data_IF_559642976282
#
_entry.id   IF_559642976282
#
_cell.length_a   1.000
_cell.length_b   1.000
_cell.length_c   1.000
_cell.angle_alpha   90.00
_cell.angle_beta   90.00
_cell.angle_gamma   90.00
#
_symmetry.space_group_name_H-M   'P 1'
#
loop_
_entity.id
_entity.type
_entity.pdbx_description
1 polymer ?
#
# COMPACT_ATOMS: atom_id res chain seq x y z
N UNK A 1 28.93 -42.53 39.68
CA UNK A 1 30.19 -43.82 39.45
C UNK A 1 30.73 -42.70 38.33
N UNK A 2 32.30 -42.68 38.52
CA UNK A 2 33.13 -43.65 37.64
C UNK A 2 32.99 -43.06 35.97
N UNK A 3 34.24 -42.93 35.53
CA UNK A 3 35.45 -42.93 35.67
C UNK A 3 36.27 -42.06 34.60
N UNK A 4 37.23 -41.08 34.78
CA UNK A 4 38.41 -41.32 34.34
C UNK A 4 38.95 -41.11 32.54
N UNK A 5 39.78 -40.80 32.02
CA UNK A 5 40.82 -40.07 31.70
C UNK A 5 41.35 -39.66 31.29
N UNK A 6 42.80 -38.41 31.41
CA UNK A 6 44.15 -38.25 30.56
C UNK A 6 43.97 -38.02 28.93
N UNK A 7 45.38 -37.75 28.45
CA UNK A 7 46.63 -36.97 28.80
C UNK A 7 47.50 -35.88 28.31
N UNK A 8 47.25 -34.63 28.67
CA UNK A 8 48.58 -34.06 28.49
C UNK A 8 49.64 -33.99 27.39
N UNK A 9 50.29 -32.82 26.60
CA UNK A 9 51.36 -32.29 25.96
C UNK A 9 51.90 -31.24 26.68
N UNK A 10 52.93 -30.59 26.76
CA UNK A 10 53.71 -29.62 27.05
C UNK A 10 55.19 -29.12 27.43
N UNK A 11 55.64 -27.75 27.01
CA UNK A 11 56.71 -27.24 26.70
C UNK A 11 56.86 -26.28 25.62
N UNK A 12 57.46 -24.82 26.88
CA UNK A 12 58.88 -24.69 27.14
C UNK A 12 59.91 -24.44 26.25
N UNK A 13 60.66 -23.75 25.79
CA UNK A 13 60.69 -22.34 26.66
C UNK A 13 61.82 -21.12 25.80
N UNK A 14 61.73 -20.01 26.69
CA UNK A 14 62.48 -18.86 25.94
C UNK A 14 63.84 -19.54 25.21
N UNK A 15 64.46 -18.04 24.05
CA UNK A 15 65.45 -17.42 24.46
C UNK A 15 65.39 -16.14 23.61
N UNK A 16 66.54 -15.17 24.23
CA UNK A 16 66.58 -13.50 23.71
C UNK A 16 68.73 -13.84 23.37
N UNK A 17 68.52 -12.80 23.16
CA UNK A 17 70.08 -12.68 22.27
C UNK A 17 70.78 -12.18 21.21
N UNK A 18 71.47 -10.94 21.16
CA UNK A 18 72.29 -10.30 20.03
C UNK A 18 73.54 -10.36 21.03
N UNK A 19 74.72 -10.40 19.80
CA UNK A 19 75.23 -9.09 19.88
C UNK A 19 76.10 -9.25 18.58
N UNK A 20 76.37 -7.87 17.81
CA UNK A 20 77.62 -7.06 17.42
C UNK A 20 79.14 -7.64 16.84
N UNK A 21 79.22 -6.62 16.38
CA UNK A 21 80.91 -6.45 15.18
C UNK A 21 81.25 -7.91 14.08
N UNK A 22 82.45 -7.17 13.67
CA UNK A 22 82.72 -6.03 12.80
C UNK A 22 83.81 -6.63 11.09
N UNK A 23 84.59 -5.71 10.72
CA UNK A 23 84.77 -4.26 10.43
C UNK A 23 85.40 -4.26 8.91
N UNK A 24 85.60 -3.11 8.58
CA UNK A 24 86.47 -2.71 7.47
C UNK A 24 85.86 -3.02 6.11
N UNK A 25 86.10 -2.40 4.75
CA UNK A 25 87.49 -0.95 4.70
C UNK A 25 87.54 -0.73 3.00
N UNK A 26 87.84 0.08 2.89
CA UNK A 26 88.31 1.02 1.67
C UNK A 26 87.23 1.80 0.92
N UNK A 27 87.28 3.01 0.52
CA UNK A 27 86.80 3.98 -0.66
C UNK A 27 88.07 3.73 -1.54
N UNK A 28 87.54 4.07 -3.02
CA UNK A 28 88.05 5.73 -3.24
C UNK A 28 87.31 6.42 -3.96
N UNK A 29 87.50 7.52 -3.29
CA UNK A 29 87.21 8.65 -4.97
C UNK A 29 86.75 8.92 -5.99
N UNK A 30 85.74 9.85 -6.22
CA UNK A 30 85.58 10.75 -7.49
C UNK A 30 85.23 10.14 -8.83
N UNK A 31 84.30 10.61 -9.38
CA UNK A 31 84.06 11.27 -10.50
C UNK A 31 82.60 11.73 -10.88
N UNK A 32 82.78 12.76 -11.71
CA UNK A 32 81.52 13.74 -11.47
C UNK A 32 80.08 14.21 -12.31
N UNK A 33 79.75 13.34 -12.11
CA UNK A 33 78.03 13.31 -12.89
C UNK A 33 76.53 14.66 -12.57
N UNK A 34 76.74 15.54 -12.60
CA UNK A 34 75.93 16.33 -12.76
C UNK A 34 74.54 16.37 -14.09
N UNK A 35 73.87 15.33 -13.51
CA UNK A 35 72.60 15.40 -14.27
C UNK A 35 71.18 16.01 -13.60
N UNK A 36 70.80 17.28 -13.94
CA UNK A 36 69.59 17.45 -13.69
C UNK A 36 68.46 16.74 -14.40
N UNK A 37 67.61 15.98 -12.73
CA UNK A 37 66.65 15.36 -13.03
C UNK A 37 65.56 16.55 -12.46
N UNK A 38 65.21 17.52 -13.57
CA UNK A 38 64.08 18.45 -12.66
C UNK A 38 62.96 17.84 -12.22
N UNK A 39 62.07 18.64 -10.92
CA UNK A 39 61.56 18.01 -10.38
C UNK A 39 60.08 18.14 -11.31
N UNK A 40 59.41 16.92 -11.10
CA UNK A 40 58.51 16.56 -11.72
C UNK A 40 57.26 18.27 -11.31
N UNK A 41 56.27 18.18 -12.41
CA UNK A 41 55.78 19.55 -12.22
C UNK A 41 54.58 19.07 -11.06
N UNK A 42 54.25 19.61 -9.84
CA UNK A 42 53.71 19.85 -9.05
C UNK A 42 52.10 19.94 -9.29
N UNK A 43 51.02 18.87 -9.21
CA UNK A 43 49.79 18.82 -9.81
C UNK A 43 49.21 20.24 -8.70
N UNK A 44 49.54 21.36 -8.79
CA UNK A 44 49.17 22.42 -7.88
C UNK A 44 47.59 22.22 -7.61
N UNK A 45 47.13 21.93 -6.88
CA UNK A 45 45.19 21.26 -6.45
C UNK A 45 44.71 22.69 -6.63
N UNK A 46 43.98 22.51 -7.74
CA UNK A 46 43.15 23.37 -8.06
C UNK A 46 42.11 23.71 -6.92
N UNK A 47 42.43 25.04 -7.07
CA UNK A 47 41.82 26.06 -6.12
C UNK A 47 39.93 25.35 -5.48
N UNK A 48 39.78 24.86 -4.75
CA UNK A 48 38.80 24.47 -4.08
C UNK A 48 37.85 25.53 -4.12
N UNK A 49 36.78 25.51 -5.42
CA UNK A 49 36.08 27.02 -5.50
C UNK A 49 34.92 27.02 -4.71
N UNK A 50 35.56 28.09 -3.50
CA UNK A 50 34.55 28.64 -1.96
C UNK A 50 33.55 28.99 -2.40
N UNK A 51 32.12 27.91 -2.18
CA UNK A 51 30.76 28.56 -2.38
C UNK A 51 30.20 29.26 -1.67
N UNK A 52 30.30 30.51 -2.13
CA UNK A 52 29.53 31.44 -1.26
C UNK A 52 28.41 30.81 -0.58
N UNK A 53 27.92 31.28 0.59
CA UNK A 53 26.70 30.54 2.00
C UNK A 53 25.31 30.69 0.81
N UNK A 54 25.44 32.07 -0.10
CA UNK A 54 24.20 32.08 -1.31
C UNK A 54 24.52 31.00 -2.20
N UNK A 55 25.17 30.55 -2.59
CA UNK A 55 25.05 29.80 -3.96
C UNK A 55 24.79 28.70 -3.46
N UNK A 56 25.53 28.00 -1.82
CA UNK A 56 25.13 26.56 -1.39
C UNK A 56 23.95 26.82 -0.83
N UNK A 57 23.23 27.69 -0.33
CA UNK A 57 21.80 27.74 0.11
C UNK A 57 20.86 27.26 -1.40
N UNK A 58 21.06 28.05 -1.93
CA UNK A 58 20.56 28.13 -3.61
C UNK A 58 20.61 26.58 -4.26
N UNK A 59 21.70 26.09 -3.97
CA UNK A 59 21.85 24.61 -4.62
C UNK A 59 20.95 23.61 -3.94
N UNK A 60 20.99 23.88 -2.19
CA UNK A 60 19.85 23.29 -1.18
C UNK A 60 18.39 23.56 -1.74
N UNK A 61 18.09 24.83 -2.29
CA UNK A 61 16.85 25.29 -2.72
C UNK A 61 16.52 24.18 -3.83
N UNK A 62 17.05 24.73 -5.07
CA UNK A 62 17.05 23.93 -5.96
C UNK A 62 16.99 22.31 -5.66
N UNK A 63 17.13 21.62 -4.90
CA UNK A 63 17.36 20.03 -4.64
C UNK A 63 16.13 20.11 -4.30
N UNK A 64 15.66 21.12 -2.94
CA UNK A 64 14.36 20.79 -2.71
C UNK A 64 13.12 20.86 -2.87
N UNK A 65 13.41 22.07 -4.11
CA UNK A 65 12.05 22.46 -4.55
C UNK A 65 12.02 21.36 -5.95
N UNK A 66 12.95 20.30 -6.76
CA UNK A 66 12.86 19.55 -7.24
C UNK A 66 12.64 18.29 -6.70
N UNK A 67 13.12 18.02 -5.75
CA UNK A 67 12.32 16.85 -4.74
C UNK A 67 11.04 16.88 -4.94
N UNK A 68 10.48 17.69 -4.03
CA UNK A 68 9.31 18.27 -3.69
C UNK A 68 8.21 18.17 -5.29
N UNK A 69 8.61 19.02 -6.64
CA UNK A 69 8.13 18.82 -7.48
C UNK A 69 8.21 17.05 -8.22
N UNK A 70 8.89 16.32 -8.17
CA UNK A 70 8.89 14.90 -8.07
C UNK A 70 8.12 14.18 -6.97
N UNK A 71 7.78 14.93 -5.65
CA UNK A 71 7.11 13.98 -5.09
C UNK A 71 5.42 14.76 -5.14
N UNK A 72 5.20 15.75 -5.89
CA UNK A 72 3.72 16.49 -6.26
C UNK A 72 3.58 15.35 -7.83
N UNK A 73 4.10 15.30 -8.38
CA UNK A 73 4.36 14.62 -10.04
C UNK A 73 3.67 12.86 -9.46
N UNK A 74 4.52 12.50 -8.59
CA UNK A 74 4.26 11.22 -8.17
C UNK A 74 3.18 11.01 -7.42
N UNK A 75 2.64 12.31 -6.46
CA UNK A 75 1.33 11.83 -5.64
C UNK A 75 0.36 12.01 -6.82
N UNK A 76 0.17 12.77 -7.83
CA UNK A 76 -0.70 13.05 -8.80
C UNK A 76 -0.90 12.18 -9.41
N UNK A 77 -0.05 11.52 -9.92
CA UNK A 77 0.06 10.80 -11.32
C UNK A 77 -0.09 8.82 -11.15
N UNK A 78 0.60 8.76 -9.49
CA UNK A 78 0.73 7.24 -9.57
C UNK A 78 0.59 6.59 -8.09
N UNK A 79 0.67 7.53 -6.92
CA UNK A 79 0.31 7.00 -5.39
C UNK A 79 -0.41 8.04 -5.04
N UNK A 80 -2.06 7.96 -4.83
CA UNK A 80 -2.33 8.48 -3.92
C UNK A 80 -2.02 7.67 -2.25
N UNK A 81 -2.26 8.97 -1.23
CA UNK A 81 -2.59 8.72 0.20
C UNK A 81 -3.76 8.66 0.53
N UNK A 82 -4.60 7.71 1.05
CA UNK A 82 -6.21 7.66 1.55
C UNK A 82 -6.18 7.76 3.13
N UNK A 83 -6.98 7.94 4.24
CA UNK A 83 -7.36 8.08 5.39
C UNK A 83 -8.81 6.60 4.83
N UNK A 84 -8.87 5.62 6.37
CA UNK A 84 -9.82 5.39 6.47
C UNK A 84 -10.91 5.99 7.36
N UNK A 85 -11.78 6.77 7.39
CA UNK A 85 -12.48 6.70 7.92
C UNK A 85 -14.14 6.24 8.51
N UNK A 86 -13.73 5.19 8.53
CA UNK A 86 -15.39 4.02 8.69
C UNK A 86 -15.27 2.64 8.85
N UNK A 87 -15.44 1.93 9.76
CA UNK A 87 -15.23 0.64 10.04
C UNK A 87 -16.25 -0.33 8.84
N UNK A 88 -16.71 -0.31 7.93
CA UNK A 88 -17.40 -0.62 6.81
C UNK A 88 -16.26 -1.69 5.95
N UNK A 89 -15.28 -1.62 6.47
CA UNK A 89 -14.47 -2.68 5.50
C UNK A 89 -13.84 -3.36 6.87
N UNK A 90 -14.25 -3.58 8.27
CA UNK A 90 -13.48 -4.27 9.11
C UNK A 90 -13.71 -5.68 8.85
N UNK A 91 -13.60 -6.66 9.08
CA UNK A 91 -11.82 -6.94 9.64
C UNK A 91 -10.35 -6.33 8.81
N UNK A 92 -10.52 -6.34 7.72
CA UNK A 92 -9.73 -6.07 6.10
C UNK A 92 -8.76 -5.05 6.77
N UNK A 93 -9.83 -3.97 6.85
CA UNK A 93 -9.41 -2.33 7.17
C UNK A 93 -10.08 -1.80 7.97
N UNK A 94 -9.27 -0.92 9.27
CA UNK A 94 -9.80 -0.35 10.50
C UNK A 94 -9.91 1.03 9.88
N UNK A 95 -10.85 1.91 10.96
CA UNK A 95 -11.23 3.53 11.17
C UNK A 95 -9.33 3.72 11.49
N UNK A 96 -8.45 4.78 11.17
CA UNK A 96 -7.64 5.07 11.08
C UNK A 96 -6.49 4.30 10.68
N UNK A 97 -6.36 3.48 9.69
CA UNK A 97 -5.36 2.55 8.59
C UNK A 97 -5.40 3.56 7.50
N UNK A 98 -4.09 4.39 6.81
CA UNK A 98 -3.55 5.02 5.89
C UNK A 98 -2.93 4.24 5.23
N UNK A 99 -3.74 4.41 3.98
CA UNK A 99 -2.82 3.60 2.27
C UNK A 99 -2.49 4.35 1.58
N UNK A 100 -1.40 3.65 0.94
CA UNK A 100 -1.52 4.43 -0.38
C UNK A 100 -1.84 3.51 -1.53
N UNK A 101 -2.75 4.36 -2.48
CA UNK A 101 -3.27 3.61 -3.78
C UNK A 101 -2.30 3.66 -4.93
N UNK A 102 -2.51 2.35 -6.03
CA UNK A 102 -2.43 2.68 -7.12
C UNK A 102 -3.54 3.03 -8.21
N UNK A 103 -3.23 3.98 -8.49
CA UNK A 103 -4.01 4.75 -9.37
C UNK A 103 -4.12 4.30 -10.97
N UNK A 104 -2.71 4.17 -11.77
CA UNK A 104 -2.82 3.85 -12.86
C UNK A 104 -3.09 2.97 -13.83
N UNK A 105 -3.34 1.51 -12.53
CA UNK A 105 -3.81 0.45 -12.81
C UNK A 105 -4.90 0.26 -13.93
N UNK A 106 -6.35 1.32 -13.20
CA UNK A 106 -7.92 1.35 -14.08
C UNK A 106 -7.82 2.67 -14.85
N UNK A 107 -6.44 2.93 -15.30
CA UNK A 107 -6.04 4.22 -16.06
C UNK A 107 -6.47 5.46 -15.61
N UNK A 108 -5.73 5.90 -14.95
CA UNK A 108 -5.85 7.28 -13.81
C UNK A 108 -6.36 9.12 -14.79
N UNK A 109 -7.03 9.34 -14.47
CA UNK A 109 -6.98 10.94 -15.04
C UNK A 109 -5.95 11.78 -14.87
N UNK A 110 -5.27 12.43 -15.86
CA UNK A 110 -4.08 13.24 -15.46
C UNK A 110 -4.32 14.30 -15.43
N UNK A 111 -4.32 15.11 -13.97
CA UNK A 111 -4.31 16.64 -13.72
C UNK A 111 -3.76 17.33 -15.15
N UNK A 112 -4.49 18.84 -15.38
CA UNK A 112 -4.25 19.69 -16.51
C UNK A 112 -4.07 18.90 -17.88
N UNK A 113 -3.89 17.60 -18.39
CA UNK A 113 -3.60 17.32 -19.93
C UNK A 113 -4.76 16.64 -20.20
N UNK A 114 -5.97 16.39 -19.19
CA UNK A 114 -7.71 16.24 -19.31
C UNK A 114 -7.15 14.72 -20.16
N UNK A 115 -5.98 13.67 -20.57
CA UNK A 115 -6.44 12.13 -20.73
C UNK A 115 -6.09 11.52 -19.69
N UNK A 116 -6.70 9.90 -19.84
CA UNK A 116 -6.39 9.30 -18.75
C UNK A 116 -4.98 8.28 -19.10
N UNK A 117 -4.48 7.95 -18.03
CA UNK A 117 -3.11 6.99 -18.63
C UNK A 117 -4.32 6.03 -18.98
N UNK A 118 -3.01 4.74 -19.72
CA UNK A 118 -3.61 3.13 -20.45
C UNK A 118 -3.92 2.26 -19.12
N UNK A 119 -5.22 1.84 -19.76
CA UNK A 119 -5.72 1.30 -18.59
C UNK A 119 -5.00 -0.29 -18.62
N UNK A 120 -3.94 -0.92 -17.45
CA UNK A 120 -3.67 -2.18 -17.58
C UNK A 120 -4.48 -2.81 -17.33
N UNK A 121 -5.06 -3.22 -16.03
CA UNK A 121 -6.54 -3.93 -16.43
C UNK A 121 -7.68 -3.36 -16.13
N UNK A 122 -9.00 -4.54 -16.08
CA UNK A 122 -9.98 -4.13 -15.31
C UNK A 122 -10.02 -4.83 -13.83
N UNK A 123 -10.86 -4.63 -12.61
CA UNK A 123 -10.76 -4.27 -11.40
C UNK A 123 -11.18 -6.13 -11.09
N UNK A 124 -10.76 -6.80 -10.53
CA UNK A 124 -10.48 -8.67 -10.05
C UNK A 124 -12.04 -8.77 -9.40
N UNK A 125 -12.65 -9.71 -8.98
CA UNK A 125 -13.13 -10.58 -7.83
C UNK A 125 -12.40 -10.69 -6.78
N UNK A 126 -13.56 -10.20 -5.96
CA UNK A 126 -12.86 -10.13 -4.36
C UNK A 126 -11.69 -9.18 -4.01
N UNK A 127 -11.13 -8.23 -5.23
CA UNK A 127 -10.61 -6.77 -4.94
C UNK A 127 -10.88 -6.11 -3.92
N UNK A 128 -10.02 -5.75 -3.19
CA UNK A 128 -10.05 -3.87 -2.35
C UNK A 128 -10.26 -3.12 -3.59
N UNK A 129 -11.19 -2.17 -3.95
CA UNK A 129 -10.89 -1.09 -4.73
C UNK A 129 -11.18 -0.03 -3.74
N UNK A 130 -10.59 1.60 -4.77
CA UNK A 130 -11.35 2.65 -4.43
C UNK A 130 -12.30 3.51 -5.06
N UNK A 131 -13.62 3.38 -4.82
CA UNK A 131 -14.23 4.32 -5.40
C UNK A 131 -14.62 5.55 -4.96
N UNK A 132 -15.04 6.53 -5.93
CA UNK A 132 -15.98 8.24 -5.41
C UNK A 132 -16.38 7.38 -5.34
N UNK A 133 -17.10 8.82 -4.04
CA UNK A 133 -18.32 8.53 -3.49
C UNK A 133 -19.79 8.42 -4.13
N UNK A 134 -20.93 7.74 -4.10
CA UNK A 134 -21.93 7.51 -5.09
C UNK A 134 -22.80 8.75 -5.05
N UNK A 135 -23.27 9.43 -3.70
CA UNK A 135 -24.46 10.32 -3.22
C UNK A 135 -23.64 11.17 -3.17
N UNK A 136 -22.13 11.74 -2.88
CA UNK A 136 -21.17 12.03 -2.17
C UNK A 136 -20.15 12.35 -3.41
N UNK A 137 -20.00 12.46 -4.20
CA UNK A 137 -18.79 12.72 -5.53
C UNK A 137 -17.47 13.00 -5.00
N UNK A 138 -17.43 13.95 -4.01
CA UNK A 138 -16.03 14.64 -3.16
C UNK A 138 -15.98 13.43 -2.65
N UNK A 139 -16.18 12.44 -1.57
CA UNK A 139 -15.74 11.49 -1.18
C UNK A 139 -15.19 10.46 -1.14
N UNK A 140 -13.90 9.72 -1.05
CA UNK A 140 -13.59 8.43 -1.10
C UNK A 140 -13.46 7.57 -0.58
N UNK A 141 -14.22 6.10 -1.32
CA UNK A 141 -14.73 5.00 0.26
C UNK A 141 -13.45 3.99 -0.75
N UNK A 142 -13.28 3.03 0.28
CA UNK A 142 -13.09 1.63 -0.25
C UNK A 142 -14.04 0.63 0.23
N UNK A 143 -14.25 -0.22 -0.96
CA UNK A 143 -15.25 -1.61 -1.10
C UNK A 143 -14.77 -2.60 -1.80
N UNK A 144 -15.08 -4.38 -1.70
CA UNK A 144 -14.44 -4.65 -2.15
C UNK A 144 -15.41 -5.36 -3.12
N UNK A 145 -14.70 -5.69 -4.74
CA UNK A 145 -16.07 -6.15 -5.81
C UNK A 145 -16.14 -7.69 -5.39
N UNK A 146 -17.50 -7.93 -5.48
CA UNK A 146 -18.08 -9.39 -5.11
C UNK A 146 -18.43 -9.54 -6.50
N UNK A 147 -18.64 -9.05 -7.48
CA UNK A 147 -19.60 -9.28 -9.41
C UNK A 147 -19.29 -8.21 -10.12
N UNK A 148 -18.88 -8.67 -11.37
CA UNK A 148 -18.71 -7.64 -12.72
C UNK A 148 -19.94 -8.18 -13.82
N UNK A 149 -19.95 -7.33 -14.61
CA UNK A 149 -20.76 -7.35 -15.42
C UNK A 149 -21.05 -8.51 -16.29
N UNK A 150 -22.07 -8.74 -16.43
CA UNK A 150 -22.41 -10.54 -16.82
C UNK A 150 -22.73 -11.28 -15.77
N UNK A 151 -22.41 -11.07 -14.67
CA UNK A 151 -22.65 -12.18 -13.63
C UNK A 151 -24.42 -11.83 -12.93
N UNK A 152 -24.85 -13.38 -12.67
CA UNK A 152 -26.08 -12.99 -11.44
C UNK A 152 -25.50 -13.21 -10.27
N UNK A 153 -26.16 -12.42 -9.44
CA UNK A 153 -26.08 -12.61 -7.93
C UNK A 153 -27.07 -13.07 -7.15
N UNK A 154 -27.04 -13.32 -6.21
CA UNK A 154 -28.09 -13.80 -4.66
C UNK A 154 -27.76 -14.02 -3.73
N UNK A 155 -28.19 -13.57 -2.76
CA UNK A 155 -28.04 -13.57 -1.36
C UNK A 155 -29.04 -14.56 -1.11
N UNK A 156 -28.54 -15.41 -0.25
CA UNK A 156 -29.56 -16.32 0.63
C UNK A 156 -29.23 -16.43 2.07
N UNK A 157 -29.87 -15.88 3.23
CA UNK A 157 -29.61 -15.56 4.29
C UNK A 157 -27.90 -16.03 4.38
N UNK A 158 -27.64 -14.02 4.35
CA UNK A 158 -26.20 -14.27 4.25
C UNK A 158 -25.22 -14.56 3.22
N UNK A 159 -25.33 -15.79 2.49
CA UNK A 159 -24.35 -16.21 1.91
C UNK A 159 -24.56 -16.06 0.20
N UNK A 160 -23.65 -15.81 -0.20
CA UNK A 160 -23.06 -14.97 -1.14
C UNK A 160 -23.17 -16.30 -2.58
N UNK A 161 -24.36 -16.47 -3.22
CA UNK A 161 -24.31 -16.90 -4.59
C UNK A 161 -24.31 -16.34 -5.69
N UNK A 162 -22.86 -16.68 -6.42
CA UNK A 162 -22.86 -16.22 -8.14
C UNK A 162 -22.92 -17.00 -9.12
N UNK A 163 -23.45 -16.97 -10.26
CA UNK A 163 -23.87 -18.13 -11.28
C UNK A 163 -24.31 -19.13 -10.78
N UNK A 164 -25.32 -19.29 -9.92
CA UNK A 164 -25.78 -20.32 -9.36
C UNK A 164 -25.19 -20.86 -7.88
N UNK A 165 -23.50 -21.02 -8.53
CA UNK A 165 -22.75 -21.19 -6.89
C UNK A 165 -22.20 -19.98 -5.65
N UNK A 166 -21.54 -21.51 -4.74
CA UNK A 166 -22.06 -20.57 -3.38
C UNK A 166 -20.51 -20.05 -3.36
N UNK A 167 -20.36 -18.87 -3.10
CA UNK A 167 -18.88 -18.09 -2.86
C UNK A 167 -18.30 -17.65 -1.20
N UNK A 168 -17.30 -18.66 -0.76
CA UNK A 168 -16.67 -18.32 0.88
C UNK A 168 -16.46 -16.80 0.63
N UNK A 169 -16.81 -15.99 1.74
CA UNK A 169 -16.25 -15.10 2.25
C UNK A 169 -15.18 -14.72 2.97
N UNK A 170 -14.45 -14.91 3.39
CA UNK A 170 -13.47 -15.06 4.86
C UNK A 170 -13.12 -14.07 5.47
N UNK A 171 -13.32 -13.38 4.64
CA UNK A 171 -12.81 -11.42 4.76
C UNK A 171 -14.72 -10.81 5.90
N UNK A 172 -15.57 -11.22 5.71
CA UNK A 172 -17.04 -11.17 6.00
C UNK A 172 -16.34 -11.04 7.31
N UNK A 173 -17.27 -9.68 8.01
CA UNK A 173 -18.23 -10.22 9.30
C UNK A 173 -19.46 -9.56 9.38
N UNK A 174 -20.08 -10.10 10.41
CA UNK A 174 -21.67 -9.31 10.97
C UNK A 174 -21.44 -9.44 12.20
N UNK A 175 -21.45 -7.59 12.50
CA UNK A 175 -21.24 -7.42 13.69
C UNK A 175 -22.59 -7.34 14.32
N UNK A 176 -23.71 -7.61 13.78
CA UNK A 176 -25.29 -7.45 14.51
C UNK A 176 -26.47 -8.33 13.60
N UNK A 177 -25.96 -9.13 12.94
CA UNK A 177 -26.55 -10.27 12.73
C UNK A 177 -27.93 -10.41 12.53
N UNK A 178 -28.95 -10.04 13.99
CA UNK A 178 -30.21 -10.13 14.34
C UNK A 178 -30.87 -8.63 13.73
N UNK A 179 -30.24 -7.83 13.41
CA UNK A 179 -30.90 -6.14 13.40
C UNK A 179 -31.60 -7.01 11.87
N UNK A 180 -32.97 -6.13 11.91
CA UNK A 180 -33.67 -6.50 10.67
C UNK A 180 -33.43 -5.11 9.65
N UNK A 181 -33.70 -5.62 7.96
CA UNK A 181 -33.89 -4.11 7.25
C UNK A 181 -34.65 -3.31 7.42
N UNK A 182 -34.49 -1.98 7.47
CA UNK A 182 -35.90 -1.24 7.83
C UNK A 182 -36.58 -0.87 6.15
N UNK A 183 -37.71 -0.71 6.78
CA UNK A 183 -38.42 -0.25 5.38
C UNK A 183 -38.31 0.44 4.53
N UNK A 184 -37.15 1.83 4.79
CA UNK A 184 -36.99 2.21 3.63
C UNK A 184 -35.31 1.68 3.14
N UNK A 185 -34.57 0.74 3.42
CA UNK A 185 -33.40 0.39 3.12
C UNK A 185 -34.27 -1.08 1.94
N UNK A 186 -35.41 -1.92 2.42
CA UNK A 186 -36.33 -2.58 1.70
C UNK A 186 -36.73 -2.07 0.21
N UNK A 187 -37.67 -0.59 0.15
CA UNK A 187 -37.76 -0.25 -0.76
C UNK A 187 -36.37 0.39 -1.86
N UNK A 188 -35.71 0.84 -1.04
CA UNK A 188 -34.22 1.44 -2.15
C UNK A 188 -33.98 0.04 -2.42
N UNK A 189 -33.78 -0.71 -2.15
CA UNK A 189 -33.19 -2.36 -2.11
C UNK A 189 -33.97 -2.43 -3.48
N UNK A 190 -35.16 -2.78 -3.23
CA UNK A 190 -36.04 -3.49 -4.34
C UNK A 190 -36.41 -2.53 -5.76
N UNK A 191 -36.46 -0.91 -5.68
CA UNK A 191 -36.31 0.19 -6.27
C UNK A 191 -35.54 -0.12 -7.73
N UNK A 192 -33.75 -0.21 -7.32
CA UNK A 192 -32.63 -0.56 -8.82
C UNK A 192 -33.23 -2.16 -8.56
N UNK A 193 -33.51 -3.35 -7.57
CA UNK A 193 -32.88 -4.24 -7.90
C UNK A 193 -34.35 -4.98 -9.03
N UNK A 194 -35.47 -4.54 -8.99
CA UNK A 194 -36.66 -4.68 -10.27
C UNK A 194 -36.23 -4.46 -11.25
N UNK A 195 -35.51 -3.72 -11.86
CA UNK A 195 -34.17 -3.52 -13.13
C UNK A 195 -33.69 -4.73 -13.79
N UNK A 196 -32.96 -5.36 -12.84
CA UNK A 196 -32.24 -6.35 -13.14
C UNK A 196 -32.45 -7.70 -12.63
N UNK A 197 -33.75 -7.98 -12.22
CA UNK A 197 -34.21 -9.22 -11.49
C UNK A 197 -34.81 -9.86 -12.97
N UNK A 198 -34.16 -11.13 -12.16
CA UNK A 198 -34.41 -12.46 -13.48
C UNK A 198 -35.66 -12.93 -13.14
N UNK A 199 -36.81 -12.72 -14.43
CA UNK A 199 -37.86 -12.99 -14.47
C UNK A 199 -38.42 -14.80 -13.92
N UNK A 200 -37.26 -15.20 -13.43
CA UNK A 200 -37.40 -16.54 -12.26
C UNK A 200 -38.16 -16.34 -11.41
N UNK A 201 -38.31 -14.23 -10.66
CA UNK A 201 -38.50 -13.90 -9.70
C UNK A 201 -39.98 -13.34 -9.88
N UNK A 202 -40.96 -13.49 -9.02
CA UNK A 202 -41.95 -12.81 -8.84
C UNK A 202 -41.79 -11.51 -8.11
N UNK A 203 -41.91 -10.37 -9.52
CA UNK A 203 -41.42 -9.40 -8.80
C UNK A 203 -42.97 -8.47 -8.29
N UNK A 204 -43.94 -9.08 -7.97
CA UNK A 204 -44.92 -8.48 -6.58
C UNK A 204 -44.78 -8.85 -5.69
N UNK A 205 -44.49 -10.18 -5.32
CA UNK A 205 -44.00 -10.67 -3.91
C UNK A 205 -42.32 -10.35 -3.15
N UNK A 206 -41.80 -9.98 -4.75
CA UNK A 206 -40.17 -9.50 -3.87
C UNK A 206 -39.68 -8.43 -2.84
N UNK A 207 -39.15 -8.86 -1.69
CA UNK A 207 -39.05 -8.53 -0.57
C UNK A 207 -37.35 -8.72 0.05
N UNK A 208 -37.08 -8.03 -1.23
CA UNK A 208 -34.72 -7.80 -0.61
C UNK A 208 -35.08 -7.26 0.93
N UNK A 209 -34.24 -8.25 1.63
CA UNK A 209 -33.25 -8.17 2.91
C UNK A 209 -31.75 -7.69 2.86
N UNK A 210 -30.70 -7.41 3.28
CA UNK A 210 -29.65 -7.28 3.60
C UNK A 210 -29.05 -8.13 3.49
N UNK A 211 -29.80 -9.06 3.88
CA UNK A 211 -29.45 -10.72 3.73
C UNK A 211 -29.87 -11.90 2.50
N UNK A 212 -30.96 -11.22 2.38
CA UNK A 212 -31.73 -12.83 1.32
C UNK A 212 -31.86 -11.32 0.27
N UNK A 213 -31.64 -11.69 -0.92
CA UNK A 213 -32.05 -10.89 -2.55
C UNK A 213 -31.75 -11.45 -3.44
N UNK A 214 -31.93 -10.86 -4.59
CA UNK A 214 -31.92 -11.56 -6.08
C UNK A 214 -32.99 -12.73 -6.57
N UNK A 215 -32.17 -13.68 -7.32
CA UNK A 215 -31.06 -13.58 -8.37
C UNK A 215 -31.66 -12.11 -9.20
N UNK A 216 -30.35 -11.02 -9.14
CA UNK A 216 -30.42 -9.74 -10.53
C UNK A 216 -28.90 -10.26 -11.47
N UNK A 217 -29.29 -9.47 -12.46
CA UNK A 217 -28.20 -9.85 -13.63
C UNK A 217 -27.35 -8.25 -13.45
N UNK A 218 -26.11 -8.52 -13.49
CA UNK A 218 -25.48 -7.02 -13.23
C UNK A 218 -24.96 -6.62 -15.07
N UNK A 219 -25.50 -5.44 -15.53
CA UNK A 219 -24.75 -4.79 -16.97
C UNK A 219 -23.69 -4.90 -16.98
N UNK A 220 -23.31 -4.97 -18.49
CA UNK A 220 -21.71 -5.36 -19.02
C UNK A 220 -21.03 -3.58 -18.28
N UNK A 221 -20.25 -3.52 -18.37
CA UNK A 221 -19.14 -2.44 -17.73
C UNK A 221 -19.16 -2.10 -16.39
N UNK A 222 -20.05 -3.07 -15.18
CA UNK A 222 -20.42 -2.56 -14.32
C UNK A 222 -20.46 -3.33 -13.04
N UNK A 223 -19.73 -3.22 -12.29
CA UNK A 223 -19.24 -3.81 -10.87
C UNK A 223 -20.55 -3.72 -9.60
N UNK A 224 -20.63 -4.94 -8.99
CA UNK A 224 -21.18 -4.69 -7.85
C UNK A 224 -20.12 -4.55 -6.41
N UNK A 225 -20.34 -3.92 -5.20
CA UNK A 225 -19.54 -3.52 -4.39
C UNK A 225 -19.72 -3.66 -3.30
N UNK A 226 -19.46 -4.34 -2.37
CA UNK A 226 -19.97 -4.23 -0.24
C UNK A 226 -18.85 -4.19 0.31
N UNK A 227 -19.44 -3.94 1.27
CA UNK A 227 -18.54 -4.20 2.73
C UNK A 227 -17.99 -5.57 2.94
N UNK A 228 -17.25 -5.67 3.72
CA UNK A 228 -16.33 -6.51 4.66
C UNK A 228 -17.09 -6.67 5.66
N UNK A 229 -17.65 -5.19 6.64
CA UNK A 229 -18.44 -5.54 7.56
C UNK A 229 -19.95 -5.27 6.97
N UNK A 230 -20.38 -6.31 6.85
CA UNK A 230 -21.95 -6.39 6.17
C UNK A 230 -22.80 -5.76 6.97
N UNK A 231 -22.64 -5.99 8.16
CA UNK A 231 -24.11 -5.13 8.92
C UNK A 231 -23.89 -3.36 9.25
N UNK A 232 -22.28 -2.80 9.15
CA UNK A 232 -22.07 -1.79 9.41
C UNK A 232 -21.53 -0.27 7.86
N UNK A 233 -22.36 -1.86 6.73
CA UNK A 233 -21.95 -1.22 5.51
C UNK A 233 -22.77 -0.38 4.50
N UNK A 234 -22.74 0.80 4.47
CA UNK A 234 -23.57 1.27 3.41
C UNK A 234 -22.59 1.20 1.79
N UNK A 235 -23.32 0.55 1.17
CA UNK A 235 -22.55 -0.15 -0.15
C UNK A 235 -23.76 -0.46 -1.27
N UNK A 236 -22.97 -1.10 -2.26
CA UNK A 236 -23.90 -1.68 -3.45
C UNK A 236 -25.46 -2.52 -3.30
N UNK A 237 -25.84 -2.97 -2.27
CA UNK A 237 -26.95 -3.25 -1.75
C UNK A 237 -27.72 -2.04 -1.59
N UNK A 238 -27.79 -0.86 -1.01
CA UNK A 238 -27.91 0.40 -1.28
C UNK A 238 -28.34 1.60 -2.48
N UNK A 239 -27.22 1.65 -2.92
CA UNK A 239 -26.81 2.19 -4.43
C UNK A 239 -27.01 1.30 -5.79
N UNK A 240 -27.12 0.02 -5.34
CA UNK A 240 -26.97 -0.51 -6.96
C UNK A 240 -25.35 -1.22 -7.59
N UNK A 241 -25.40 -1.10 -8.78
CA UNK A 241 -24.30 -0.95 -9.42
C UNK A 241 -23.83 0.18 -10.11
N UNK A 242 -22.39 0.23 -10.35
CA UNK A 242 -21.16 1.26 -10.38
C UNK A 242 -20.66 0.71 -11.26
N UNK A 243 -20.82 1.82 -12.69
CA UNK A 243 -19.64 1.57 -13.75
C UNK A 243 -18.33 2.00 -13.31
N UNK A 244 -17.89 1.03 -13.77
CA UNK A 244 -16.19 0.86 -13.99
C UNK A 244 -15.64 2.11 -13.88
N UNK A 245 -15.84 3.13 -14.76
CA UNK A 245 -15.11 4.81 -14.44
C UNK A 245 -15.11 5.04 -13.45
N UNK A 246 -15.72 4.87 -12.25
CA UNK A 246 -15.75 5.60 -11.07
C UNK A 246 -14.87 4.60 -10.02
N UNK A 247 -14.11 4.00 -10.30
CA UNK A 247 -12.68 3.38 -9.85
C UNK A 247 -11.99 4.21 -9.84
N UNK A 248 -11.47 4.94 -8.83
CA UNK A 248 -10.21 5.76 -8.58
C UNK A 248 -8.82 5.10 -8.41
N UNK A 249 -8.87 3.45 -8.15
CA UNK A 249 -7.14 3.08 -7.78
C UNK A 249 -7.74 1.89 -6.86
N UNK A 250 -6.58 1.32 -6.80
CA UNK A 250 -6.52 0.10 -5.95
C UNK A 250 -5.78 0.27 -4.64
N UNK A 251 -6.09 0.06 -3.51
CA UNK A 251 -4.95 -0.13 -2.30
C UNK A 251 -3.42 -1.30 -2.77
N UNK A 252 -2.75 -0.55 -2.26
CA UNK A 252 -1.18 -1.32 -2.31
C UNK A 252 -1.16 -1.89 -0.66
N UNK A 253 -0.58 -0.98 0.13
CA UNK A 253 -0.84 -1.28 1.72
C UNK A 253 -1.04 -0.39 2.96
N UNK A 254 -1.11 -0.72 4.16
CA UNK A 254 -1.17 0.13 5.12
C UNK A 254 0.16 0.84 5.34
N UNK A 255 0.13 2.10 5.06
CA UNK A 255 1.48 2.74 5.49
C UNK A 255 1.41 3.13 7.03
N UNK A 256 0.80 3.41 7.86
CA UNK A 256 0.62 3.81 8.99
C UNK A 256 -0.70 3.15 9.58
N UNK A 257 -0.68 3.53 10.89
CA UNK A 257 -2.29 2.60 11.30
C UNK A 257 -2.25 3.22 12.34
N UNK A 258 -3.00 3.96 12.95
CA UNK A 258 -3.37 4.29 14.51
C UNK A 258 -4.88 3.78 15.39
N UNK A 259 -5.48 3.68 16.57
CA UNK A 259 -6.78 3.86 17.17
C UNK A 259 -7.11 5.13 17.20
N UNK A 260 -8.20 5.70 16.83
CA UNK A 260 -8.52 7.37 16.62
C UNK A 260 -9.08 7.36 17.82
N UNK A 261 -9.87 6.08 18.11
CA UNK A 261 -10.75 5.86 19.45
C UNK A 261 -10.41 5.75 20.78
N UNK A 262 -9.12 5.94 20.76
CA UNK A 262 -8.04 5.44 22.02
C UNK A 262 -8.29 6.73 22.92
N UNK A 263 -8.10 6.34 24.50
CA UNK A 263 -8.36 7.07 25.57
C UNK A 263 -7.19 7.81 25.64
N UNK A 264 -6.50 7.87 25.13
CA UNK A 264 -4.85 8.20 25.26
C UNK A 264 -4.62 9.52 24.44
N UNK A 265 -3.89 10.66 25.27
CA UNK A 265 -4.08 11.80 24.24
C UNK A 265 -3.13 11.51 22.91
N UNK A 266 -3.75 12.39 21.82
CA UNK A 266 -2.51 12.26 20.31
C UNK A 266 -2.47 10.66 20.41
N UNK A 267 -3.64 10.21 19.96
CA UNK A 267 -3.64 8.52 19.68
C UNK A 267 -2.66 8.43 18.10
N UNK A 268 -2.61 9.28 17.34
CA UNK A 268 -1.74 9.24 16.06
C UNK A 268 -0.53 8.66 16.38
N UNK A 269 0.19 9.22 17.63
CA UNK A 269 1.49 9.06 18.24
C UNK A 269 1.14 7.36 19.84
N UNK A 270 0.69 8.02 19.93
CA UNK A 270 0.16 7.49 21.82
C UNK A 270 -0.44 5.60 21.08
N UNK A 271 -1.00 5.43 20.11
CA UNK A 271 -1.81 4.24 20.18
C UNK A 271 -1.53 3.29 18.85
N UNK A 272 -0.76 3.73 18.16
CA UNK A 272 -0.26 3.49 16.51
C UNK A 272 -0.54 1.93 16.97
N UNK A 273 -1.13 0.86 16.20
CA UNK A 273 -0.99 -0.56 15.52
C UNK A 273 0.19 -0.90 14.40
N UNK A 274 0.82 -0.76 15.17
CA UNK A 274 2.34 -1.27 14.33
C UNK A 274 2.04 -2.66 13.37
N UNK A 275 1.14 -3.76 14.07
CA UNK A 275 0.93 -5.06 13.75
C UNK A 275 0.37 -5.23 12.11
N UNK A 276 -0.32 -3.48 12.18
CA UNK A 276 -0.88 -3.61 10.35
C UNK A 276 0.14 -2.74 9.42
N UNK A 277 1.19 -2.50 9.93
CA UNK A 277 1.85 -1.38 9.11
C UNK A 277 2.95 -2.13 8.14
N UNK A 278 2.92 -1.94 6.64
CA UNK A 278 3.36 -2.32 5.87
C UNK A 278 2.58 -3.82 4.88
N UNK A 279 1.96 -3.97 5.38
CA UNK A 279 0.67 -5.33 5.10
C UNK A 279 -0.34 -4.74 4.11
N UNK A 280 -0.49 -5.36 2.64
CA UNK A 280 -1.20 -5.40 1.99
C UNK A 280 -2.85 -5.96 2.45
N UNK A 281 -3.44 -5.06 2.59
CA UNK A 281 -4.86 -5.29 2.68
C UNK A 281 -5.20 -6.75 1.66
N UNK A 282 -6.13 -7.67 2.31
CA UNK A 282 -6.45 -8.55 1.47
C UNK A 282 -7.96 -9.37 2.02
#
# INVERSE_FOLDING_TARGET
>A
MSRKNRRTGARNLNAQGAPAYQAGTNAPREESGKANSDPAPEERPQPHQQQTFGQWLWSWVKTIVIAFAIWFVLQALIIKSFRIDSGSMEPTLFEGDWLFINRVIYGAPVPLLGFRTPKVRDPERGELIVLRGVEEPVLSIVKRVIALGGDTVEFRSDSLFRNGAYVPEPYVQHVNPTMPTDPMTVEQMRSWQLLYLLDTVEKATYRPTLRTWGPVVLPPEHLLTMGDNRDASYDGRHWGFLPRPNVMGRPLFIYYSFDPNHWRPLPFVTAIRWGRMFRAPW
#
